data_IF_876338431102
#
_entry.id   IF_876338431102
#
_cell.length_a   1.000
_cell.length_b   1.000
_cell.length_c   1.000
_cell.angle_alpha   90.00
_cell.angle_beta   90.00
_cell.angle_gamma   90.00
#
_symmetry.space_group_name_H-M   'P 1'
#
loop_
_entity.id
_entity.type
_entity.pdbx_description
1 polymer ?
#
# COMPACT_ATOMS: atom_id res chain seq x y z
N UNK A 1 -20.44 49.73 57.23
CA UNK A 1 -19.52 47.97 56.89
C UNK A 1 -20.24 47.40 56.99
N UNK A 2 -19.93 47.17 55.23
CA UNK A 2 -20.65 45.79 54.58
C UNK A 2 -19.78 44.90 54.43
N UNK A 3 -20.47 43.56 54.43
CA UNK A 3 -19.93 42.11 54.54
C UNK A 3 -19.89 41.72 52.95
N UNK A 4 -18.66 41.64 52.48
CA UNK A 4 -19.18 40.75 50.56
C UNK A 4 -18.69 39.51 51.26
N UNK A 5 -20.11 38.69 50.91
CA UNK A 5 -19.89 36.81 50.91
C UNK A 5 -19.32 36.46 49.65
N UNK A 6 -17.71 36.28 49.70
CA UNK A 6 -17.47 35.52 48.52
C UNK A 6 -18.41 33.95 48.34
N UNK A 7 -19.09 34.01 47.70
CA UNK A 7 -19.30 32.81 47.00
C UNK A 7 -17.94 31.94 45.95
N UNK A 8 -17.66 30.93 47.17
CA UNK A 8 -16.96 30.05 46.46
C UNK A 8 -17.35 29.02 45.24
N UNK A 9 -17.01 29.38 44.30
CA UNK A 9 -17.57 28.49 43.29
C UNK A 9 -16.70 27.51 42.50
N UNK A 10 -16.82 26.34 43.17
CA UNK A 10 -15.72 25.00 42.80
C UNK A 10 -15.93 24.72 41.48
N UNK A 11 -15.01 25.13 41.00
CA UNK A 11 -14.89 24.78 38.96
C UNK A 11 -14.42 23.66 39.06
N UNK A 12 -15.51 22.19 39.32
CA UNK A 12 -14.96 20.79 38.96
C UNK A 12 -14.96 20.91 37.47
N UNK A 13 -13.19 20.75 37.37
CA UNK A 13 -13.13 20.50 36.06
C UNK A 13 -13.17 19.13 35.53
N UNK A 14 -13.99 18.52 34.79
CA UNK A 14 -14.20 17.45 34.59
C UNK A 14 -13.11 17.33 33.46
N UNK A 15 -12.08 16.63 34.01
CA UNK A 15 -10.68 16.05 33.31
C UNK A 15 -11.73 14.92 32.63
N UNK A 16 -12.34 15.12 31.37
CA UNK A 16 -12.21 14.43 30.42
C UNK A 16 -11.26 13.15 30.41
N UNK A 17 -11.45 12.23 31.09
CA UNK A 17 -9.70 11.34 30.85
C UNK A 17 -10.47 10.34 29.45
N UNK A 18 -9.46 11.19 28.13
CA UNK A 18 -9.83 10.28 27.11
C UNK A 18 -9.23 8.57 26.99
N UNK A 19 -10.15 8.13 27.40
CA UNK A 19 -10.04 6.46 27.11
C UNK A 19 -9.30 6.09 25.92
N UNK A 20 -8.11 5.40 26.42
CA UNK A 20 -7.25 4.38 25.14
C UNK A 20 -8.74 3.51 24.49
N UNK A 21 -8.95 4.24 22.86
CA UNK A 21 -9.65 3.15 22.09
C UNK A 21 -8.71 2.09 21.86
N UNK A 22 -9.19 0.86 22.24
CA UNK A 22 -8.34 0.09 21.50
C UNK A 22 -9.03 -0.72 20.71
N UNK A 23 -8.62 -1.27 19.37
CA UNK A 23 -9.10 -2.04 18.39
C UNK A 23 -9.09 -3.42 19.13
N UNK A 24 -10.44 -4.03 18.51
CA UNK A 24 -10.78 -5.69 18.89
C UNK A 24 -11.39 -6.28 17.74
N UNK A 25 -10.97 -7.83 17.56
CA UNK A 25 -11.75 -8.20 16.53
C UNK A 25 -12.70 -9.77 17.61
N UNK A 26 -13.64 -9.54 17.13
CA UNK A 26 -14.49 -10.24 18.13
C UNK A 26 -15.00 -11.49 16.83
N UNK A 27 -15.35 -12.79 17.35
CA UNK A 27 -15.50 -13.85 16.44
C UNK A 27 -16.98 -14.29 17.51
N UNK A 28 -17.87 -13.71 16.19
CA UNK A 28 -19.26 -14.59 17.03
C UNK A 28 -19.63 -16.03 16.93
N UNK A 29 -19.94 -16.77 17.95
CA UNK A 29 -20.77 -18.14 17.59
C UNK A 29 -21.40 -18.11 16.72
N UNK A 30 -20.74 -19.11 15.96
CA UNK A 30 -21.47 -19.52 14.58
C UNK A 30 -21.30 -18.68 12.95
N UNK A 31 -20.41 -17.77 13.43
CA UNK A 31 -20.33 -16.95 12.12
C UNK A 31 -19.18 -16.94 12.13
N UNK A 32 -19.07 -16.97 10.21
CA UNK A 32 -17.60 -17.81 9.80
C UNK A 32 -16.62 -15.83 9.86
N UNK A 33 -17.36 -14.64 9.88
CA UNK A 33 -17.04 -13.43 9.83
C UNK A 33 -16.60 -12.74 10.81
N UNK A 34 -15.55 -12.37 10.94
CA UNK A 34 -15.46 -11.98 12.15
C UNK A 34 -15.56 -10.24 11.98
N UNK A 35 -16.32 -9.55 13.67
CA UNK A 35 -16.49 -7.99 13.06
C UNK A 35 -15.08 -7.62 14.02
N UNK A 36 -14.42 -7.14 13.38
CA UNK A 36 -13.47 -6.06 13.46
C UNK A 36 -13.76 -4.59 13.62
N UNK A 37 -13.08 -3.94 14.85
CA UNK A 37 -13.47 -1.97 14.55
C UNK A 37 -12.82 -1.65 16.62
N UNK A 38 -13.30 -0.49 17.03
CA UNK A 38 -12.32 0.14 18.43
C UNK A 38 -13.45 -0.24 19.10
N UNK A 39 -13.11 -0.62 20.19
CA UNK A 39 -13.97 -0.64 21.35
C UNK A 39 -14.02 0.32 21.83
N UNK A 40 -15.24 0.61 22.08
CA UNK A 40 -15.98 1.78 22.56
C UNK A 40 -16.12 1.37 24.22
N UNK A 41 -16.70 0.44 24.61
CA UNK A 41 -17.15 0.13 25.80
C UNK A 41 -17.55 -1.67 26.03
N UNK A 42 -16.86 -2.10 26.86
CA UNK A 42 -16.93 -3.43 27.15
C UNK A 42 -17.35 -3.33 28.82
N UNK A 43 -18.08 -4.44 28.39
CA UNK A 43 -19.29 -4.69 30.16
C UNK A 43 -18.93 -6.57 30.80
N UNK A 44 -19.49 -6.48 31.37
CA UNK A 44 -19.72 -8.12 31.74
C UNK A 44 -20.59 -8.86 30.84
N UNK A 45 -21.81 -7.88 30.43
CA UNK A 45 -23.22 -8.38 29.19
C UNK A 45 -22.62 -8.41 27.74
N UNK A 46 -21.88 -7.10 27.70
CA UNK A 46 -22.02 -6.74 26.23
C UNK A 46 -20.40 -6.40 25.73
N UNK A 47 -20.42 -6.17 24.60
CA UNK A 47 -19.29 -5.49 23.96
C UNK A 47 -19.58 -4.74 22.73
N UNK A 48 -19.49 -3.38 22.72
CA UNK A 48 -19.92 -2.21 21.67
C UNK A 48 -18.49 -1.90 20.59
N UNK A 49 -18.37 -2.37 19.44
CA UNK A 49 -17.33 -2.11 18.70
C UNK A 49 -18.13 -0.90 17.63
N UNK A 50 -17.06 -0.09 17.35
CA UNK A 50 -17.29 0.93 16.26
C UNK A 50 -16.68 0.31 15.32
N UNK A 51 -17.35 0.07 13.94
CA UNK A 51 -16.94 -0.28 12.72
C UNK A 51 -16.50 0.84 11.69
N UNK A 52 -15.50 1.09 11.35
CA UNK A 52 -14.73 1.66 10.61
C UNK A 52 -15.15 1.35 9.02
N UNK A 53 -14.94 -0.04 8.57
CA UNK A 53 -15.51 -0.26 7.13
C UNK A 53 -16.71 0.54 6.30
N UNK A 54 -17.93 0.50 7.69
CA UNK A 54 -19.03 1.03 6.89
C UNK A 54 -18.61 2.89 6.94
N UNK A 55 -19.36 3.50 6.05
CA UNK A 55 -19.41 4.89 6.06
C UNK A 55 -20.25 5.67 7.02
N UNK A 56 -19.91 5.84 8.06
CA UNK A 56 -20.59 6.23 9.02
C UNK A 56 -20.89 5.83 10.18
N UNK A 57 -20.80 6.40 11.53
CA UNK A 57 -20.44 6.03 12.77
C UNK A 57 -21.40 4.80 13.35
N UNK A 58 -21.23 3.21 12.81
CA UNK A 58 -21.81 2.63 13.37
C UNK A 58 -21.32 1.58 14.28
N UNK A 59 -21.80 2.01 15.35
CA UNK A 59 -21.48 0.80 16.60
C UNK A 59 -22.40 0.09 16.56
N UNK A 60 -21.59 -1.29 16.76
CA UNK A 60 -22.45 -2.76 16.94
C UNK A 60 -22.40 -3.24 17.96
N UNK A 61 -23.18 -3.52 18.73
CA UNK A 61 -23.37 -4.39 19.96
C UNK A 61 -23.18 -5.48 20.14
N UNK A 62 -22.67 -6.03 20.84
CA UNK A 62 -22.44 -8.00 20.39
C UNK A 62 -22.43 -8.72 21.96
N UNK A 63 -23.27 -9.07 22.03
CA UNK A 63 -23.91 -9.67 23.86
C UNK A 63 -22.27 -10.67 24.15
N UNK A 64 -22.34 -10.53 25.26
CA UNK A 64 -20.96 -11.23 25.96
C UNK A 64 -21.05 -12.80 25.18
N UNK A 65 -22.14 -13.40 25.46
CA UNK A 65 -23.04 -14.42 25.30
C UNK A 65 -22.80 -15.18 23.69
N UNK A 66 -22.63 -14.16 22.99
CA UNK A 66 -22.62 -14.31 21.42
C UNK A 66 -21.36 -14.24 21.01
N UNK A 67 -20.34 -14.19 21.82
CA UNK A 67 -19.01 -13.90 21.69
C UNK A 67 -17.61 -15.20 21.73
N UNK A 68 -17.38 -15.89 20.58
CA UNK A 68 -16.42 -16.84 21.03
C UNK A 68 -15.05 -16.53 21.61
N UNK A 69 -14.78 -15.81 20.34
CA UNK A 69 -12.99 -15.20 20.76
C UNK A 69 -13.53 -13.71 20.60
N UNK A 70 -12.56 -13.19 21.49
CA UNK A 70 -12.19 -11.45 21.28
C UNK A 70 -10.48 -11.57 21.57
N UNK A 71 -10.12 -11.21 20.67
CA UNK A 71 -8.75 -10.94 19.91
C UNK A 71 -8.43 -9.83 20.49
N UNK A 72 -7.39 -9.41 21.24
CA UNK A 72 -6.85 -8.12 21.59
C UNK A 72 -4.91 -8.41 20.59
N UNK A 73 -5.71 -6.93 19.70
CA UNK A 73 -4.67 -7.35 18.99
C UNK A 73 -2.82 -6.53 19.05
N UNK A 74 -3.16 -5.93 19.90
CA UNK A 74 -2.36 -5.02 20.24
C UNK A 74 -1.80 -5.14 21.95
N UNK A 75 -0.45 -5.89 21.89
CA UNK A 75 -0.61 -5.80 23.46
C UNK A 75 0.49 -4.49 23.92
N UNK A 76 -0.23 -4.09 24.65
CA UNK A 76 0.69 -2.82 25.72
C UNK A 76 1.72 -2.66 26.58
N UNK A 77 1.62 -4.09 26.63
CA UNK A 77 2.63 -4.29 28.41
C UNK A 77 4.06 -4.75 27.18
N UNK A 78 3.89 -4.97 25.65
CA UNK A 78 4.92 -5.66 25.22
C UNK A 78 5.45 -3.99 24.31
N UNK A 79 4.69 -3.08 24.18
CA UNK A 79 4.18 -1.81 23.77
C UNK A 79 5.54 -1.40 24.57
N UNK A 80 5.35 -0.76 25.87
CA UNK A 80 6.02 -0.50 26.95
C UNK A 80 7.45 -1.37 27.51
N UNK A 81 7.32 -2.63 27.11
CA UNK A 81 8.51 -3.38 27.08
C UNK A 81 9.74 -3.00 25.84
N UNK A 82 9.19 -2.51 24.64
CA UNK A 82 10.14 -2.17 23.64
C UNK A 82 11.19 -0.96 24.30
N UNK A 83 12.43 -0.98 23.73
CA UNK A 83 13.47 -0.01 24.05
C UNK A 83 14.23 -0.07 22.80
N UNK A 84 13.85 1.77 22.73
CA UNK A 84 14.76 2.68 21.41
C UNK A 84 16.47 2.04 21.11
N UNK A 85 17.30 1.56 22.55
CA UNK A 85 18.46 0.96 21.63
C UNK A 85 18.35 -0.34 20.79
N UNK A 86 17.12 -0.64 20.57
CA UNK A 86 16.78 -2.22 20.22
C UNK A 86 15.98 -2.35 18.78
N UNK A 87 16.15 -1.73 17.79
CA UNK A 87 15.71 -1.48 16.72
C UNK A 87 14.79 -2.21 16.21
N UNK A 88 15.64 -3.30 16.10
CA UNK A 88 15.20 -5.13 15.68
C UNK A 88 13.72 -5.29 16.14
N UNK A 89 13.55 -5.14 17.75
CA UNK A 89 12.59 -5.58 18.33
C UNK A 89 11.09 -4.93 17.72
N UNK A 90 11.62 -3.63 17.38
CA UNK A 90 10.29 -2.79 16.73
C UNK A 90 9.74 -3.47 15.66
N UNK A 91 10.78 -3.88 14.46
CA UNK A 91 10.56 -4.52 13.18
C UNK A 91 10.09 -5.51 14.10
N UNK A 92 10.22 -6.47 14.53
CA UNK A 92 9.71 -7.96 14.71
C UNK A 92 8.53 -8.41 15.38
N UNK A 93 8.28 -7.06 15.90
CA UNK A 93 6.97 -6.60 16.32
C UNK A 93 5.89 -6.18 15.49
N UNK A 94 6.36 -5.50 14.60
CA UNK A 94 5.60 -4.70 13.31
C UNK A 94 5.39 -6.06 12.47
N UNK A 95 6.07 -7.06 12.26
CA UNK A 95 5.80 -7.98 11.36
C UNK A 95 4.57 -9.23 11.94
N UNK A 96 4.95 -9.20 13.19
CA UNK A 96 3.40 -10.15 13.93
C UNK A 96 2.86 -9.08 13.62
N UNK A 97 1.84 -7.89 13.72
CA UNK A 97 1.66 -7.52 14.08
C UNK A 97 0.69 -7.42 12.60
N UNK A 98 1.44 -7.40 11.28
CA UNK A 98 1.07 -6.98 9.94
C UNK A 98 0.71 -8.55 9.28
N UNK A 99 1.12 -9.54 9.95
CA UNK A 99 0.41 -11.12 9.60
C UNK A 99 -1.23 -11.06 10.48
N UNK A 100 -1.88 -10.00 11.29
CA UNK A 100 -3.14 -9.42 11.34
C UNK A 100 -3.77 -8.19 10.57
N UNK A 101 -3.86 -8.93 9.13
CA UNK A 101 -4.12 -8.42 7.92
C UNK A 101 -5.67 -7.23 8.14
N UNK A 102 -6.70 -8.04 8.74
CA UNK A 102 -8.05 -8.04 9.23
C UNK A 102 -8.21 -6.75 10.02
N UNK A 103 -6.97 -6.35 11.16
CA UNK A 103 -7.38 -5.66 12.08
C UNK A 103 -6.30 -4.04 11.68
N UNK A 104 -7.36 -3.17 11.91
CA UNK A 104 -6.66 -1.97 11.08
C UNK A 104 -5.80 -1.37 12.22
N UNK A 105 -6.48 -1.78 13.63
CA UNK A 105 -5.08 -1.01 14.73
C UNK A 105 -4.15 -1.16 14.80
N UNK A 106 -3.94 -2.80 14.59
CA UNK A 106 -2.76 -4.00 14.32
C UNK A 106 -2.17 -3.37 13.14
N UNK A 107 -2.38 -3.13 11.70
CA UNK A 107 -1.94 -2.53 10.52
C UNK A 107 -1.47 -1.04 10.71
N UNK A 108 -2.09 0.04 11.48
CA UNK A 108 -1.64 1.23 11.96
C UNK A 108 -0.82 1.13 12.98
N UNK A 109 -0.40 0.20 13.86
CA UNK A 109 0.63 0.16 14.82
C UNK A 109 2.34 -0.70 14.03
N UNK A 110 1.33 -1.66 13.32
CA UNK A 110 2.68 -1.98 12.15
C UNK A 110 3.24 -1.04 11.29
N UNK A 111 2.50 -0.22 10.93
CA UNK A 111 3.50 1.08 10.20
C UNK A 111 4.03 2.08 10.79
N UNK A 112 3.42 2.13 12.43
CA UNK A 112 3.89 3.36 13.08
C UNK A 112 5.43 2.36 13.91
N UNK A 113 5.23 1.33 14.37
CA UNK A 113 6.59 0.59 14.24
C UNK A 113 7.77 0.14 13.33
N UNK A 114 7.27 -0.23 11.93
CA UNK A 114 8.33 -0.02 10.74
C UNK A 114 8.88 0.97 10.59
N UNK A 115 7.87 2.24 11.27
CA UNK A 115 9.26 3.50 10.85
C UNK A 115 9.69 4.00 11.82
N UNK A 116 9.03 3.82 13.17
CA UNK A 116 10.24 3.72 14.24
C UNK A 116 11.48 3.42 13.42
N UNK A 117 11.20 1.56 13.59
CA UNK A 117 12.61 0.84 13.29
C UNK A 117 13.38 1.23 12.38
N UNK A 118 13.19 1.88 10.64
CA UNK A 118 13.77 2.33 10.17
C UNK A 118 13.99 3.41 10.44
N UNK A 119 13.75 4.81 11.38
CA UNK A 119 14.55 5.80 11.77
C UNK A 119 15.62 5.62 12.85
N UNK A 120 15.06 4.74 13.90
CA UNK A 120 16.66 4.53 14.86
C UNK A 120 18.06 3.57 14.03
N UNK A 121 17.62 2.64 13.07
CA UNK A 121 18.78 2.22 12.72
C UNK A 121 18.58 1.81 10.99
N UNK A 122 18.70 2.95 10.69
CA UNK A 122 18.70 2.93 8.52
C UNK A 122 19.40 2.21 7.98
N UNK A 123 20.36 2.03 8.37
CA UNK A 123 21.33 1.32 8.30
C UNK A 123 21.57 -0.59 7.93
N UNK A 124 20.73 -0.96 9.47
CA UNK A 124 20.68 -2.54 9.84
C UNK A 124 19.20 -2.79 9.47
N UNK A 125 18.00 -1.60 9.88
CA UNK A 125 16.82 -2.52 10.33
C UNK A 125 16.19 -1.61 8.60
N UNK A 126 16.50 -0.07 8.45
CA UNK A 126 16.17 0.18 7.55
C UNK A 126 15.22 -0.32 6.49
N UNK A 127 15.94 -0.94 5.57
CA UNK A 127 15.57 -1.54 4.01
C UNK A 127 14.29 -2.62 4.83
N UNK A 128 14.73 -3.84 5.80
CA UNK A 128 13.14 -4.18 6.11
C UNK A 128 12.28 -3.93 6.48
N UNK A 129 12.58 -3.03 7.52
CA UNK A 129 11.17 -2.40 8.00
C UNK A 129 10.82 -1.32 7.00
N UNK A 130 11.22 -0.59 5.73
CA UNK A 130 10.63 0.35 4.74
C UNK A 130 9.98 -0.64 3.56
N UNK A 131 10.41 -2.36 3.14
CA UNK A 131 9.54 -2.92 2.65
C UNK A 131 8.67 -3.92 3.44
N UNK A 132 8.84 -3.84 4.98
CA UNK A 132 7.43 -4.38 5.57
C UNK A 132 6.52 -2.95 5.84
N UNK A 133 6.89 -1.68 5.66
CA UNK A 133 5.74 -0.88 5.03
C UNK A 133 5.20 -1.01 4.09
N UNK A 134 5.66 -1.58 3.12
CA UNK A 134 5.02 -1.45 1.48
C UNK A 134 3.88 -2.79 1.54
N UNK A 135 4.53 -3.84 2.32
CA UNK A 135 4.03 -5.08 2.28
C UNK A 135 2.41 -4.74 3.53
N UNK A 136 2.55 -3.53 4.02
CA UNK A 136 0.61 -3.23 5.22
C UNK A 136 0.55 -1.79 4.47
N UNK A 137 0.81 -1.79 3.55
CA UNK A 137 -0.04 -0.18 2.82
C UNK A 137 -0.96 -0.74 2.16
N UNK A 138 -1.79 0.26 2.19
CA UNK A 138 -3.38 0.03 1.51
C UNK A 138 -2.88 0.38 0.01
N UNK A 139 -3.57 -0.59 -1.03
CA UNK A 139 -3.47 -0.19 -2.21
C UNK A 139 -3.23 1.09 -2.89
N UNK A 140 -2.16 1.59 -4.20
CA UNK A 140 -2.79 3.08 -4.72
C UNK A 140 -1.80 4.26 -3.50
N UNK A 141 -2.16 5.39 -3.35
CA UNK A 141 -1.27 6.26 -2.89
C UNK A 141 0.03 5.89 -2.30
N UNK A 142 -0.77 5.15 -0.72
CA UNK A 142 0.07 4.82 0.54
C UNK A 142 1.29 4.05 -0.10
N UNK A 143 1.15 3.01 -0.95
CA UNK A 143 1.75 1.46 -1.19
C UNK A 143 2.92 2.43 -1.71
N UNK A 144 2.47 3.11 -3.07
CA UNK A 144 3.28 3.95 -3.65
C UNK A 144 4.59 4.98 -3.26
N UNK A 145 4.36 5.26 -2.15
CA UNK A 145 4.48 6.44 -1.24
C UNK A 145 5.69 5.64 -0.73
N UNK A 146 5.20 4.51 -0.49
CA UNK A 146 6.11 3.83 0.20
C UNK A 146 6.95 2.97 -0.37
N UNK A 147 6.83 2.66 -1.50
CA UNK A 147 7.66 2.05 -2.22
C UNK A 147 8.68 3.05 -2.85
N UNK A 148 8.42 4.34 -2.98
CA UNK A 148 9.37 5.19 -3.49
C UNK A 148 10.47 5.76 -2.27
N UNK A 149 9.18 5.83 -0.86
CA UNK A 149 10.47 5.72 0.46
C UNK A 149 11.70 4.66 0.10
N UNK A 150 11.23 3.45 0.14
CA UNK A 150 12.17 1.98 0.19
C UNK A 150 13.19 2.21 -0.92
N UNK A 151 12.60 2.69 -1.75
CA UNK A 151 13.90 2.93 -3.34
C UNK A 151 14.66 4.05 -2.90
N UNK A 152 14.10 5.33 -2.15
CA UNK A 152 15.32 6.52 -1.66
C UNK A 152 15.96 6.00 -0.61
N UNK A 153 15.52 5.79 0.33
CA UNK A 153 16.19 5.40 1.96
C UNK A 153 16.99 4.27 1.93
N UNK A 154 16.92 3.39 0.97
CA UNK A 154 17.54 2.49 0.85
C UNK A 154 19.09 2.47 0.11
N UNK A 155 20.06 2.25 0.49
CA UNK A 155 21.64 2.29 0.01
C UNK A 155 21.45 1.60 -1.02
N UNK A 156 20.88 0.55 -1.22
CA UNK A 156 21.18 -0.55 -2.56
C UNK A 156 20.05 -0.20 -3.76
N UNK A 157 19.19 1.04 -3.57
CA UNK A 157 18.11 1.43 -4.63
C UNK A 157 17.73 0.55 -5.38
N UNK A 158 16.97 -0.39 -4.99
CA UNK A 158 16.14 -1.28 -6.38
C UNK A 158 15.38 -0.44 -7.03
N UNK A 159 15.64 -0.29 -7.98
CA UNK A 159 14.60 0.37 -8.76
C UNK A 159 13.20 -1.07 -9.12
N UNK A 160 13.52 -2.15 -9.18
CA UNK A 160 12.26 -2.86 -9.37
C UNK A 160 10.98 -2.79 -8.20
N UNK A 161 11.50 -1.75 -7.34
CA UNK A 161 10.64 -1.34 -6.09
C UNK A 161 9.42 -0.46 -7.22
N UNK A 162 10.46 0.44 -7.73
CA UNK A 162 8.89 1.45 -8.79
C UNK A 162 8.39 1.11 -9.75
N UNK A 163 8.51 -0.37 -9.60
CA UNK A 163 7.42 -0.87 -10.92
C UNK A 163 6.05 -0.47 -10.61
N UNK A 164 5.01 -0.19 -11.65
CA UNK A 164 3.74 0.00 -11.19
C UNK A 164 2.69 -1.41 -10.45
N UNK A 165 2.80 -1.39 -9.61
CA UNK A 165 1.41 -1.89 -8.68
C UNK A 165 0.20 -2.15 -9.53
N UNK A 166 0.17 -3.30 -10.42
CA UNK A 166 -1.22 -3.61 -11.42
C UNK A 166 -2.52 -3.43 -9.93
N UNK A 167 -3.26 -2.92 -10.36
CA UNK A 167 -4.46 -1.88 -9.59
C UNK A 167 -5.40 -3.57 -9.57
N UNK A 168 -5.46 -3.48 -8.20
CA UNK A 168 -6.37 -4.39 -7.69
C UNK A 168 -7.43 -4.53 -8.42
N UNK A 169 -7.30 -5.65 -8.89
CA UNK A 169 -8.29 -5.66 -10.18
C UNK A 169 -8.46 -6.01 -11.15
N UNK A 170 -7.50 -5.75 -11.67
CA UNK A 170 -6.86 -6.05 -12.86
C UNK A 170 -7.26 -6.82 -13.96
N UNK A 171 -6.82 -8.54 -13.07
CA UNK A 171 -6.59 -9.85 -13.76
C UNK A 171 -7.92 -10.32 -14.22
N UNK A 172 -9.34 -9.76 -14.36
CA UNK A 172 -10.36 -10.73 -14.60
C UNK A 172 -11.12 -9.42 -15.54
N UNK A 173 -10.74 -8.81 -15.75
CA UNK A 173 -10.87 -7.88 -16.72
C UNK A 173 -9.90 -7.26 -18.06
N UNK A 174 -8.68 -7.67 -17.95
CA UNK A 174 -7.55 -7.75 -19.25
C UNK A 174 -7.53 -8.86 -20.28
N UNK A 175 -9.01 -10.20 -19.71
CA UNK A 175 -8.67 -10.73 -20.97
C UNK A 175 -9.93 -10.71 -22.17
N UNK A 176 -10.58 -9.17 -22.07
CA UNK A 176 -11.46 -8.98 -22.87
C UNK A 176 -10.72 -8.13 -24.00
N UNK A 177 -9.62 -7.54 -24.10
CA UNK A 177 -8.63 -6.71 -24.73
C UNK A 177 -8.34 -7.49 -25.77
N UNK A 178 -8.59 -7.74 -26.99
CA UNK A 178 -7.44 -8.81 -27.77
C UNK A 178 -6.08 -7.55 -27.98
N UNK A 179 -6.00 -6.51 -28.20
CA UNK A 179 -4.94 -5.63 -28.39
C UNK A 179 -4.13 -6.11 -27.47
N UNK A 180 -4.68 -5.95 -26.36
CA UNK A 180 -3.38 -5.94 -25.34
C UNK A 180 -3.15 -7.16 -24.76
N UNK A 181 -3.93 -8.14 -25.18
CA UNK A 181 -3.35 -9.66 -25.26
C UNK A 181 -2.27 -10.14 -26.17
N UNK A 182 -2.36 -9.23 -27.42
CA UNK A 182 -1.52 -9.48 -28.27
C UNK A 182 -0.18 -8.67 -27.89
N UNK A 183 -0.36 -7.43 -27.09
CA UNK A 183 0.78 -6.83 -26.99
C UNK A 183 1.59 -7.69 -25.74
N UNK A 184 1.10 -8.41 -24.69
CA UNK A 184 1.02 -9.34 -23.91
C UNK A 184 2.17 -10.14 -24.58
N UNK A 185 1.56 -11.02 -25.77
CA UNK A 185 2.60 -12.06 -26.53
C UNK A 185 3.65 -11.93 -27.11
N UNK A 186 4.01 -10.35 -27.81
CA UNK A 186 5.15 -10.09 -28.13
C UNK A 186 6.15 -9.78 -26.92
N UNK A 187 5.89 -9.16 -26.23
CA UNK A 187 6.23 -8.43 -24.79
C UNK A 187 7.29 -9.74 -24.19
N UNK A 188 6.40 -11.04 -23.97
CA UNK A 188 7.23 -12.52 -23.75
C UNK A 188 7.54 -13.31 -24.53
N UNK A 189 7.37 -12.96 -26.10
CA UNK A 189 8.08 -12.92 -27.13
C UNK A 189 9.84 -12.63 -27.42
N UNK A 190 9.99 -11.34 -27.23
CA UNK A 190 10.86 -10.84 -26.73
C UNK A 190 12.07 -10.53 -26.14
N UNK A 191 11.03 -11.68 -24.54
CA UNK A 191 11.42 -12.27 -23.26
C UNK A 191 12.30 -13.39 -23.62
N UNK A 192 12.31 -14.22 -24.76
CA UNK A 192 12.61 -15.40 -24.67
C UNK A 192 11.34 -16.29 -24.24
N UNK A 193 10.26 -16.14 -23.67
CA UNK A 193 9.23 -16.75 -23.27
C UNK A 193 8.17 -17.47 -23.99
N UNK A 194 8.88 -18.08 -25.76
CA UNK A 194 8.19 -18.78 -26.60
C UNK A 194 6.45 -19.01 -26.41
N UNK A 195 7.05 -20.16 -24.91
CA UNK A 195 5.78 -21.47 -24.67
C UNK A 195 4.56 -20.02 -24.22
N UNK A 196 5.22 -19.36 -23.19
CA UNK A 196 3.98 -18.43 -22.90
C UNK A 196 3.26 -17.53 -23.98
N UNK A 197 4.22 -16.85 -24.84
CA UNK A 197 4.24 -16.46 -25.78
C UNK A 197 2.58 -17.01 -26.51
N UNK A 198 2.91 -18.16 -27.17
CA UNK A 198 2.03 -18.66 -27.92
C UNK A 198 0.57 -19.39 -26.75
N UNK A 199 0.81 -19.47 -25.57
CA UNK A 199 -0.24 -19.31 -24.77
C UNK A 199 -1.37 -18.27 -24.86
N UNK A 200 -0.51 -16.70 -25.05
CA UNK A 200 -1.23 -15.90 -24.88
C UNK A 200 -1.90 -15.41 -25.97
N UNK A 201 -1.37 -16.19 -26.94
CA UNK A 201 -2.01 -15.66 -28.57
C UNK A 201 -2.54 -16.48 -29.13
N UNK A 202 -3.12 -17.90 -28.14
CA UNK A 202 -4.39 -19.23 -28.44
C UNK A 202 -5.66 -18.35 -28.36
N UNK A 203 -6.29 -17.32 -27.85
CA UNK A 203 -7.49 -16.56 -27.86
C UNK A 203 -8.08 -16.51 -28.96
N UNK A 204 -8.81 -16.65 -29.55
CA UNK A 204 -9.10 -16.62 -31.29
C UNK A 204 -9.00 -14.65 -31.57
N UNK A 205 -9.48 -14.10 -30.65
CA UNK A 205 -9.75 -12.75 -30.61
C UNK A 205 -8.37 -12.16 -30.94
N UNK A 206 -7.45 -12.32 -30.14
CA UNK A 206 -6.03 -11.87 -30.27
C UNK A 206 -5.23 -12.91 -31.69
N UNK A 207 -5.87 -13.88 -31.94
CA UNK A 207 -5.09 -13.85 -32.99
C UNK A 207 -5.62 -13.86 -34.59
N UNK A 208 -7.25 -13.14 -34.18
CA UNK A 208 -7.42 -12.09 -35.46
C UNK A 208 -7.17 -11.26 -35.30
N UNK A 209 -6.68 -10.59 -34.14
CA UNK A 209 -5.63 -9.06 -34.12
C UNK A 209 -4.49 -8.88 -35.10
N UNK A 210 -3.67 -10.36 -34.77
CA UNK A 210 -2.18 -10.63 -35.45
C UNK A 210 -2.49 -10.74 -36.57
N UNK A 211 -3.62 -11.02 -37.56
CA UNK A 211 -4.39 -11.19 -38.92
C UNK A 211 -4.05 -10.12 -39.31
N UNK A 212 -5.03 -8.72 -38.50
CA UNK A 212 -4.75 -7.76 -38.78
C UNK A 212 -3.90 -6.61 -39.10
N UNK A 213 -2.53 -7.58 -38.36
CA UNK A 213 -1.22 -6.74 -38.93
C UNK A 213 -0.41 -7.67 -39.69
N UNK A 214 -0.79 -8.66 -39.98
CA UNK A 214 0.08 -9.68 -41.58
C UNK A 214 1.05 -8.85 -42.26
N UNK A 215 0.93 -7.40 -42.08
CA UNK A 215 1.83 -6.73 -43.38
C UNK A 215 3.45 -6.32 -42.56
N UNK A 216 2.93 -6.84 -41.02
CA UNK A 216 4.48 -6.34 -40.23
C UNK A 216 5.11 -7.84 -39.63
N UNK A 217 4.23 -8.11 -38.91
CA UNK A 217 4.46 -9.72 -38.96
C UNK A 217 2.85 -10.75 -39.01
N UNK A 218 3.61 -11.82 -39.68
CA UNK A 218 2.90 -13.06 -39.95
C UNK A 218 3.08 -13.84 -38.82
N UNK A 219 1.79 -14.93 -38.75
CA UNK A 219 1.58 -15.70 -37.38
C UNK A 219 2.62 -16.86 -38.08
N UNK A 220 3.09 -17.00 -38.79
CA UNK A 220 3.99 -17.82 -39.43
C UNK A 220 5.28 -17.47 -38.76
N UNK A 221 5.29 -16.03 -38.94
CA UNK A 221 7.11 -15.88 -38.27
C UNK A 221 6.80 -15.57 -36.76
N UNK A 222 5.87 -15.43 -36.44
CA UNK A 222 5.36 -15.14 -34.84
C UNK A 222 5.75 -16.61 -34.30
N UNK A 223 5.05 -18.00 -34.88
CA UNK A 223 5.48 -18.90 -34.26
C UNK A 223 6.82 -19.58 -34.57
N UNK A 224 7.54 -19.07 -35.47
CA UNK A 224 8.73 -19.55 -35.81
C UNK A 224 9.98 -18.76 -34.75
N UNK A 225 9.53 -17.21 -34.70
CA UNK A 225 10.05 -16.51 -33.65
C UNK A 225 10.00 -17.40 -31.89
N UNK A 226 8.90 -17.76 -32.05
CA UNK A 226 8.66 -18.40 -30.39
C UNK A 226 9.25 -19.60 -30.40
N UNK A 227 9.69 -20.69 -31.68
CA UNK A 227 9.98 -21.78 -31.19
C UNK A 227 12.08 -21.73 -31.13
N UNK A 228 12.28 -20.26 -31.14
CA UNK A 228 13.93 -19.77 -30.96
C UNK A 228 14.06 -19.51 -29.79
N UNK A 229 15.30 -19.93 -29.20
CA UNK A 229 15.89 -18.99 -28.02
C UNK A 229 16.22 -17.91 -27.76
N UNK A 230 16.41 -17.67 -28.81
CA UNK A 230 16.40 -15.51 -29.03
C UNK A 230 16.16 -15.20 -30.44
N UNK A 231 15.59 -14.06 -30.42
CA UNK A 231 15.55 -13.51 -31.68
C UNK A 231 15.93 -13.23 -33.25
N UNK A 232 16.27 -13.00 -34.20
CA UNK A 232 17.05 -13.05 -34.96
C UNK A 232 17.09 -11.22 -35.12
N UNK A 233 17.87 -10.14 -35.19
CA UNK A 233 17.71 -9.14 -35.75
C UNK A 233 16.57 -8.85 -36.46
N UNK A 234 16.15 -9.20 -37.68
CA UNK A 234 14.99 -8.48 -38.36
C UNK A 234 13.27 -8.97 -37.79
N UNK A 235 13.43 -10.44 -37.00
CA UNK A 235 12.31 -10.69 -36.31
C UNK A 235 12.27 -9.92 -35.19
N UNK A 236 13.01 -9.67 -34.20
CA UNK A 236 12.98 -8.77 -32.95
C UNK A 236 12.39 -7.20 -33.79
N UNK A 237 12.85 -6.79 -35.00
CA UNK A 237 12.93 -5.72 -35.23
C UNK A 237 11.15 -5.62 -36.07
N UNK A 238 10.87 -6.62 -36.63
CA UNK A 238 9.14 -6.58 -36.91
C UNK A 238 8.59 -6.79 -35.24
N UNK A 239 8.85 -7.60 -34.18
CA UNK A 239 8.04 -7.47 -33.26
C UNK A 239 7.78 -6.46 -32.75
N UNK A 240 9.37 -5.10 -32.47
CA UNK A 240 9.54 -4.20 -31.84
C UNK A 240 8.26 -3.14 -33.05
N UNK A 241 8.02 -3.27 -34.12
CA UNK A 241 7.25 -2.22 -35.02
C UNK A 241 6.14 -2.67 -34.71
N UNK A 242 5.65 -3.69 -34.45
CA UNK A 242 3.97 -4.30 -34.15
C UNK A 242 3.67 -3.49 -32.76
N UNK A 243 4.90 -4.07 -31.62
CA UNK A 243 4.57 -3.46 -30.36
C UNK A 243 4.32 -2.06 -30.66
N UNK A 244 5.11 -0.72 -31.31
CA UNK A 244 4.90 0.48 -31.44
C UNK A 244 3.42 1.05 -32.19
N UNK A 245 3.24 0.32 -32.95
CA UNK A 245 1.89 0.04 -34.25
C UNK A 245 0.89 0.11 -32.84
N UNK A 246 0.27 -1.51 -32.45
CA UNK A 246 -0.17 -1.77 -30.46
C UNK A 246 -0.60 -0.44 -30.10
N UNK A 247 0.64 0.29 -29.48
CA UNK A 247 0.79 0.70 -28.39
C UNK A 247 0.36 2.11 -29.14
N UNK A 248 0.80 2.88 -30.13
CA UNK A 248 0.04 3.63 -30.93
C UNK A 248 -1.40 3.71 -30.83
N UNK A 249 -2.47 2.34 -31.13
CA UNK A 249 -3.12 2.30 -31.02
C UNK A 249 -4.43 2.26 -29.49
N UNK A 250 -3.50 1.72 -28.40
CA UNK A 250 -4.23 2.16 -27.24
C UNK A 250 -4.37 3.18 -27.18
N UNK A 251 -3.10 4.63 -26.79
CA UNK A 251 -3.19 5.45 -26.84
C UNK A 251 -3.44 6.40 -27.78
N UNK A 252 -4.38 6.06 -29.38
CA UNK A 252 -4.37 6.91 -30.13
C UNK A 252 -6.03 6.58 -30.29
N UNK A 253 -6.58 6.05 -29.87
CA UNK A 253 -8.62 5.65 -30.19
C UNK A 253 -9.14 7.09 -29.47
N UNK A 254 -8.82 7.79 -29.03
CA UNK A 254 -9.72 9.32 -28.72
C UNK A 254 -9.22 10.41 -29.59
N UNK A 255 -10.12 11.05 -30.34
CA UNK A 255 -10.50 12.28 -30.96
C UNK A 255 -9.84 13.40 -30.31
N UNK A 256 -10.33 13.04 -28.75
CA UNK A 256 -10.37 13.83 -27.81
C UNK A 256 -8.67 13.66 -27.38
N UNK A 257 -7.63 13.68 -28.33
CA UNK A 257 -6.35 14.73 -28.22
C UNK A 257 -6.87 15.75 -26.97
N UNK A 258 -7.11 15.27 -25.39
CA UNK A 258 -6.62 16.08 -24.73
C UNK A 258 -5.04 16.38 -24.55
N UNK A 259 -4.67 17.20 -25.48
CA UNK A 259 -3.32 17.81 -25.71
C UNK A 259 -2.58 17.55 -23.92
N UNK A 260 -2.98 16.71 -23.84
CA UNK A 260 -0.91 16.48 -23.03
C UNK A 260 -0.53 16.06 -23.94
N UNK A 261 -0.04 17.41 -24.61
CA UNK A 261 1.38 17.95 -24.44
C UNK A 261 1.90 17.59 -23.23
N UNK A 262 2.56 16.61 -23.23
CA UNK A 262 3.88 16.30 -22.40
C UNK A 262 4.00 17.71 -22.85
N UNK A 263 3.88 18.76 -22.05
CA UNK A 263 4.62 20.07 -21.86
C UNK A 263 5.94 19.20 -21.69
N UNK A 264 6.98 19.48 -22.91
CA UNK A 264 8.34 19.15 -22.70
C UNK A 264 8.86 19.90 -21.21
N UNK A 265 9.34 18.92 -20.38
CA UNK A 265 9.87 19.78 -19.39
C UNK A 265 10.47 20.80 -19.45
N UNK A 266 11.20 20.79 -20.80
CA UNK A 266 12.03 22.14 -20.75
C UNK A 266 10.83 23.32 -20.97
N UNK A 267 9.72 22.81 -21.19
CA UNK A 267 8.12 23.79 -21.55
C UNK A 267 7.57 24.43 -20.07
N UNK A 268 7.07 23.32 -19.41
CA UNK A 268 7.14 23.18 -17.82
C UNK A 268 8.44 24.15 -16.76
N UNK A 269 9.33 23.96 -17.13
CA UNK A 269 10.36 24.66 -16.55
C UNK A 269 10.44 26.33 -17.15
N UNK A 270 10.65 26.73 -18.57
CA UNK A 270 10.06 27.83 -18.70
C UNK A 270 8.80 28.43 -18.44
N UNK A 271 7.90 27.64 -18.65
CA UNK A 271 6.60 28.28 -17.51
C UNK A 271 6.82 28.63 -16.25
N UNK A 272 7.52 28.24 -15.87
CA UNK A 272 7.33 28.55 -14.10
C UNK A 272 6.54 27.39 -13.42
N UNK A 273 5.79 26.59 -14.21
CA UNK A 273 4.68 25.52 -13.85
C UNK A 273 5.05 24.72 -13.25
N UNK A 274 6.94 24.30 -13.01
CA UNK A 274 6.75 23.03 -11.43
C UNK A 274 6.92 23.60 -10.55
N UNK A 275 5.71 23.08 -9.98
CA UNK A 275 5.42 22.87 -8.55
C UNK A 275 6.62 21.93 -8.06
N UNK A 276 7.44 22.76 -6.80
CA UNK A 276 8.52 22.01 -6.09
C UNK A 276 7.66 20.51 -6.34
N UNK A 277 9.18 19.92 -6.46
CA UNK A 277 9.43 18.37 -6.73
C UNK A 277 8.86 18.18 -5.30
N UNK A 278 8.32 17.60 -4.70
CA UNK A 278 7.73 17.22 -3.16
C UNK A 278 8.79 16.36 -2.51
N UNK A 279 10.05 16.70 -1.61
CA UNK A 279 10.51 15.70 -0.75
C UNK A 279 10.33 14.86 0.17
N UNK A 280 10.38 14.07 -0.70
CA UNK A 280 9.86 12.81 -0.01
C UNK A 280 10.97 13.03 1.53
N UNK A 281 10.46 13.46 2.67
CA UNK A 281 10.61 13.53 3.87
C UNK A 281 10.26 12.19 5.02
N UNK A 282 11.31 11.77 5.55
CA UNK A 282 11.16 10.29 6.07
C UNK A 282 10.01 10.38 7.41
N UNK A 283 10.53 11.75 7.90
CA UNK A 283 9.57 11.95 8.86
C UNK A 283 7.57 12.29 8.83
N UNK A 284 7.51 12.65 7.39
CA UNK A 284 6.24 12.84 6.56
C UNK A 284 5.80 11.74 6.02
N UNK A 285 6.29 10.31 6.09
CA UNK A 285 5.59 9.38 5.66
C UNK A 285 4.42 8.81 5.91
N UNK A 286 3.80 8.86 7.15
CA UNK A 286 2.79 9.05 7.73
C UNK A 286 2.46 10.29 8.71
N UNK A 287 1.22 10.30 9.53
CA UNK A 287 1.08 11.04 10.75
C UNK A 287 1.94 11.19 12.29
N UNK A 288 2.88 9.91 11.63
CA UNK A 288 3.19 9.50 12.80
C UNK A 288 5.18 10.47 12.68
N UNK A 289 5.25 10.61 13.94
CA UNK A 289 6.29 11.15 14.37
C UNK A 289 7.24 10.05 14.82
N UNK A 290 8.35 9.56 14.20
CA UNK A 290 9.39 8.65 14.75
C UNK A 290 10.05 8.96 15.33
N UNK A 291 9.80 10.11 15.96
CA UNK A 291 11.18 10.08 17.49
C UNK A 291 10.18 10.09 18.23
N UNK A 292 9.12 10.18 18.54
CA UNK A 292 8.24 9.56 19.23
C UNK A 292 8.07 8.14 19.77
N UNK A 293 9.22 7.38 19.70
CA UNK A 293 9.18 6.10 19.66
C UNK A 293 9.57 5.06 21.02
N UNK A 294 8.90 5.72 22.48
CA UNK A 294 8.77 5.01 23.60
C UNK A 294 7.32 5.32 24.12
N UNK A 295 7.16 3.76 24.26
CA UNK A 295 5.35 4.24 24.81
C UNK A 295 5.59 3.67 25.93
N UNK A 296 4.95 4.95 26.80
CA UNK A 296 4.90 5.02 28.27
C UNK A 296 3.50 5.42 28.84
N UNK A 297 2.71 5.14 29.86
CA UNK A 297 1.28 5.59 30.09
C UNK A 297 0.35 5.57 29.07
N UNK A 298 0.47 4.60 27.83
CA UNK A 298 -0.97 4.74 26.91
C UNK A 298 -0.25 6.17 25.61
N UNK A 299 0.81 6.34 26.18
CA UNK A 299 1.17 7.77 25.18
C UNK A 299 2.41 7.63 24.68
N UNK A 300 2.85 7.97 23.42
CA UNK A 300 4.27 7.49 22.21
C UNK A 300 4.63 9.29 22.77
N UNK A 301 5.98 8.93 23.26
CA UNK A 301 6.81 10.26 23.94
C UNK A 301 8.46 9.97 22.78
N UNK A 302 8.79 10.83 23.27
CA UNK A 302 9.59 11.38 22.30
C UNK A 302 11.43 10.71 23.39
N UNK A 303 12.52 10.01 23.10
CA UNK A 303 12.82 9.57 23.56
C UNK A 303 13.96 10.94 24.33
N UNK A 304 14.10 11.34 25.55
CA UNK A 304 14.77 12.20 25.91
C UNK A 304 16.61 11.99 25.64
N UNK A 305 16.83 11.04 24.41
CA UNK A 305 18.02 10.62 24.23
C UNK A 305 18.85 12.56 23.94
N UNK A 306 19.33 12.87 24.47
CA UNK A 306 20.12 14.19 24.54
C UNK A 306 21.41 13.44 23.27
N UNK A 307 21.42 14.21 22.39
CA UNK A 307 22.77 14.27 21.13
C UNK A 307 23.83 14.77 22.39
#
# INVERSE_FOLDING_TARGET
MAQTKLCGTCLVAILLIAQPVFAVVVYKKGSNKPVAGHLVRQNGNEVVIRDERTPGVSEVVIPRSEIEDLIETVSLERLEALDPGRPQEYREYAEELAEKRLDPEARLMAVRLFQIAAWLDPAKTGRGALLGLVSVARPGEEEARFRAAAYLFDPRHDKALLGQTPPPGGREKMADDPVQGLLEALRLLRRGHGQLARAALAPPAVHDELTAHQGILSHEDFLAASSTKELWEEQLRKVVELELALDSKLHGGGEQRAQTTLASWNDDVRAGNLAAIRSLQFDKLTPFDPRECVFRQGKWQRTDAGK
#
